data_IF_085863203404
#
_entry.id   IF_085863203404
#
_cell.length_a   1.000
_cell.length_b   1.000
_cell.length_c   1.000
_cell.angle_alpha   90.00
_cell.angle_beta   90.00
_cell.angle_gamma   90.00
#
_symmetry.space_group_name_H-M   'P 1'
#
loop_
_entity.id
_entity.type
_entity.pdbx_description
1 polymer ?
#
# COMPACT_ATOMS: atom_id res chain seq x y z
N UNK A 1 7.79 -9.66 -12.88
CA UNK A 1 6.39 -9.59 -11.61
C UNK A 1 6.30 -8.17 -11.87
N UNK A 2 5.00 -8.20 -12.06
CA UNK A 2 4.00 -6.91 -12.19
C UNK A 2 3.40 -6.62 -10.74
N UNK A 3 3.56 -5.25 -10.84
CA UNK A 3 2.92 -4.99 -9.63
C UNK A 3 1.78 -5.07 -9.01
N UNK A 4 0.70 -5.81 -9.95
CA UNK A 4 -0.45 -6.46 -9.16
C UNK A 4 0.04 -7.76 -8.70
N UNK A 5 0.86 -8.50 -9.30
CA UNK A 5 1.38 -9.61 -9.11
C UNK A 5 1.79 -9.53 -7.28
N UNK A 6 2.85 -8.47 -6.81
CA UNK A 6 3.34 -8.62 -5.76
C UNK A 6 2.35 -7.61 -5.19
N UNK A 7 1.49 -7.05 -5.45
CA UNK A 7 0.05 -6.74 -4.43
C UNK A 7 -0.53 -8.47 -4.02
N UNK A 8 -0.81 -9.59 -5.06
CA UNK A 8 -1.62 -10.65 -4.54
C UNK A 8 -1.03 -11.36 -3.50
N UNK A 9 0.67 -11.09 -4.24
CA UNK A 9 1.38 -12.26 -3.14
C UNK A 9 1.53 -11.65 -1.85
N UNK A 10 2.15 -10.46 -1.44
CA UNK A 10 2.01 -9.76 -0.29
C UNK A 10 0.16 -10.02 0.11
N UNK A 11 -1.32 -10.47 0.00
CA UNK A 11 -2.58 -10.19 0.30
C UNK A 11 -2.96 -8.51 0.14
N UNK A 12 -2.57 -8.14 0.02
CA UNK A 12 -2.30 -6.36 -0.33
C UNK A 12 -4.11 -6.31 -1.58
N UNK A 13 -4.45 -5.50 -0.91
CA UNK A 13 -5.73 -5.14 -1.56
C UNK A 13 -5.42 -3.92 -2.78
N UNK A 14 -5.63 -3.71 -4.17
CA UNK A 14 -5.47 -3.02 -5.40
C UNK A 14 -6.23 -2.21 -5.45
N UNK A 15 -6.19 -0.85 -5.81
CA UNK A 15 -6.69 0.50 -6.23
C UNK A 15 -6.43 0.87 -6.90
N UNK A 16 -7.07 1.37 -7.98
CA UNK A 16 -7.27 1.99 -9.20
C UNK A 16 -6.74 4.02 -9.15
N UNK A 17 -7.09 4.05 -7.66
CA UNK A 17 -7.05 5.63 -7.30
C UNK A 17 -7.15 5.61 -5.61
N UNK A 18 -6.45 6.84 -5.20
CA UNK A 18 -5.93 7.05 -3.81
C UNK A 18 -7.80 7.33 -3.34
N UNK A 19 -8.57 7.84 -4.22
CA UNK A 19 -10.41 7.89 -3.35
C UNK A 19 -10.59 6.66 -3.21
N UNK A 20 -10.44 5.45 -3.96
CA UNK A 20 -11.04 4.18 -3.69
C UNK A 20 -10.60 3.76 -2.64
N UNK A 21 -8.93 3.62 -2.45
CA UNK A 21 -8.35 3.28 -1.40
C UNK A 21 -8.94 3.63 0.10
N UNK A 22 -9.45 5.73 0.36
CA UNK A 22 -9.55 5.98 1.15
C UNK A 22 -11.31 6.40 1.95
N UNK A 23 -12.30 5.56 0.14
CA UNK A 23 -13.05 5.34 0.35
C UNK A 23 -13.32 3.87 1.12
N UNK A 24 -12.61 3.06 0.89
CA UNK A 24 -12.52 1.25 1.48
C UNK A 24 -12.52 1.59 2.86
N UNK A 25 -11.81 2.91 3.69
CA UNK A 25 -11.62 2.46 4.82
C UNK A 25 -9.75 2.98 5.00
N UNK A 26 -9.26 3.12 4.03
CA UNK A 26 -7.52 2.95 4.23
C UNK A 26 -7.22 4.18 4.10
N UNK A 27 -5.93 3.99 5.05
CA UNK A 27 -5.08 5.71 5.19
C UNK A 27 -3.65 5.22 3.93
N UNK A 28 -3.78 6.50 2.94
CA UNK A 28 -2.63 6.42 1.86
C UNK A 28 -1.50 6.71 2.92
N UNK A 29 -0.16 6.65 2.59
CA UNK A 29 1.02 6.66 2.79
C UNK A 29 2.06 7.28 1.98
N UNK A 30 3.37 6.93 1.89
CA UNK A 30 4.47 7.45 1.12
C UNK A 30 3.73 6.79 -0.49
N UNK A 31 3.81 7.95 -1.05
CA UNK A 31 3.73 7.70 -3.04
C UNK A 31 5.29 7.82 -3.31
N UNK A 32 5.28 6.85 -4.54
CA UNK A 32 6.49 6.84 -5.26
C UNK A 32 6.09 6.74 -6.22
N UNK A 33 6.91 7.69 -7.09
CA UNK A 33 6.27 8.30 -8.17
C UNK A 33 8.05 7.53 -9.73
N UNK A 34 7.82 6.06 -9.89
CA UNK A 34 9.10 5.59 -10.45
C UNK A 34 8.61 6.44 -12.04
N UNK A 35 10.04 6.24 -12.74
CA UNK A 35 10.05 6.82 -13.93
C UNK A 35 9.25 5.50 -14.89
N UNK A 36 9.76 4.82 -14.36
CA UNK A 36 9.88 3.24 -15.39
C UNK A 36 8.87 2.10 -14.68
N UNK A 37 8.76 1.24 -15.18
CA UNK A 37 7.62 0.07 -15.39
C UNK A 37 8.73 -0.94 -13.97
N UNK A 38 9.86 -1.10 -14.42
CA UNK A 38 10.51 -1.96 -13.37
C UNK A 38 10.95 -1.26 -12.32
N UNK A 39 11.14 0.16 -11.87
CA UNK A 39 10.97 0.73 -10.81
C UNK A 39 9.69 0.48 -10.00
N UNK A 40 8.49 0.87 -11.04
CA UNK A 40 7.05 0.26 -10.06
C UNK A 40 6.81 -0.86 -9.44
N UNK A 41 7.29 -1.83 -9.78
CA UNK A 41 7.81 -3.23 -9.23
C UNK A 41 8.57 -2.84 -8.20
N UNK A 42 9.61 -2.18 -8.07
CA UNK A 42 10.94 -2.41 -6.96
C UNK A 42 9.96 -1.31 -6.06
N UNK A 43 8.90 0.04 -6.57
CA UNK A 43 8.26 0.64 -5.48
C UNK A 43 7.03 0.16 -4.94
N UNK A 44 6.22 -0.75 -5.26
CA UNK A 44 5.50 -1.51 -5.12
C UNK A 44 5.88 -2.78 -4.09
N UNK A 45 7.13 -3.25 -4.40
CA UNK A 45 7.19 -4.58 -3.54
C UNK A 45 7.97 -3.38 -1.87
N UNK A 46 8.72 -2.67 -2.35
CA UNK A 46 9.26 -1.61 -0.82
C UNK A 46 8.49 -1.34 -0.01
N UNK A 47 7.09 -0.38 -1.16
CA UNK A 47 5.62 -0.72 0.05
C UNK A 47 5.40 -1.48 1.07
N UNK A 48 5.37 -2.33 0.02
CA UNK A 48 4.32 -3.81 0.74
C UNK A 48 5.05 -4.57 1.68
N UNK A 49 6.60 -4.50 1.64
CA UNK A 49 7.58 -4.79 2.55
C UNK A 49 7.32 -3.93 3.94
N UNK A 50 7.27 -2.83 3.76
CA UNK A 50 7.42 -1.93 4.80
C UNK A 50 5.72 -1.54 5.54
N UNK A 51 5.10 -2.04 4.61
CA UNK A 51 3.53 -2.52 4.74
C UNK A 51 3.29 -3.26 6.18
N UNK A 52 4.03 -4.75 5.17
CA UNK A 52 3.74 -6.25 6.10
C UNK A 52 4.57 -6.01 6.86
N UNK A 53 5.77 -5.51 7.34
CA UNK A 53 6.09 -5.15 8.29
C UNK A 53 5.58 -4.62 9.67
N UNK A 54 4.56 -3.57 9.39
CA UNK A 54 3.47 -3.08 10.30
C UNK A 54 2.63 -4.07 10.50
N UNK A 55 2.56 -4.75 9.96
CA UNK A 55 1.37 -5.82 10.08
C UNK A 55 1.72 -6.83 10.82
N UNK A 56 3.10 -7.65 10.85
CA UNK A 56 3.12 -8.09 11.48
C UNK A 56 3.74 -7.76 12.77
N UNK A 57 4.09 -6.66 13.06
CA UNK A 57 3.80 -5.81 14.50
C UNK A 57 2.23 -5.14 15.16
N UNK A 58 1.06 -5.89 14.28
CA UNK A 58 0.07 -5.92 14.57
C UNK A 58 -0.53 -3.84 14.99
N UNK A 59 0.40 -3.02 13.84
CA UNK A 59 0.29 -1.73 13.83
C UNK A 59 -1.13 -1.70 12.85
N UNK A 60 -1.24 -1.98 11.54
CA UNK A 60 -2.47 -2.39 10.94
C UNK A 60 -2.74 -3.84 10.77
N UNK A 61 -4.23 -3.48 10.36
CA UNK A 61 -5.15 -4.62 9.89
C UNK A 61 -5.18 -5.47 8.26
N UNK A 62 -4.85 -4.38 7.56
CA UNK A 62 -4.74 -4.44 6.51
C UNK A 62 -3.90 -3.51 5.34
N UNK A 63 -3.55 -3.95 4.38
CA UNK A 63 -2.28 -3.41 3.40
C UNK A 63 -3.24 -3.71 2.41
N UNK A 64 -2.62 -2.49 1.21
CA UNK A 64 -2.89 -2.34 -0.09
C UNK A 64 -1.93 -1.39 -1.02
N UNK A 65 -2.06 -1.16 -2.23
CA UNK A 65 -1.71 -0.88 -2.91
C UNK A 65 -2.41 0.07 -3.89
N UNK A 66 -2.12 1.50 -4.10
CA UNK A 66 -3.11 2.54 -5.13
C UNK A 66 -1.66 2.22 -6.42
N UNK A 67 -2.46 1.35 -7.21
CA UNK A 67 -1.48 1.64 -8.60
C UNK A 67 -2.21 2.52 -9.85
N UNK A 68 -1.80 4.28 -9.75
CA UNK A 68 -1.83 4.99 -10.83
C UNK A 68 -0.72 4.70 -11.69
N UNK A 69 -1.23 5.40 -13.33
CA UNK A 69 -0.43 5.32 -14.40
C UNK A 69 1.26 5.70 -14.44
N UNK A 70 1.60 6.68 -13.55
CA UNK A 70 2.81 7.02 -12.96
C UNK A 70 3.26 6.80 -11.58
N UNK A 71 2.38 6.21 -10.87
CA UNK A 71 2.46 6.48 -9.37
C UNK A 71 2.19 5.39 -8.45
N UNK A 72 2.98 5.02 -7.57
CA UNK A 72 2.51 3.71 -6.96
C UNK A 72 2.12 4.24 -5.24
N UNK A 73 1.03 4.14 -4.28
CA UNK A 73 0.72 4.84 -2.94
C UNK A 73 0.54 3.63 -2.37
N UNK A 74 0.93 3.47 -1.06
CA UNK A 74 1.04 2.52 -0.42
C UNK A 74 -0.39 3.20 0.38
N UNK A 75 -0.75 1.84 0.92
CA UNK A 75 -2.03 2.36 1.21
C UNK A 75 -2.24 1.28 3.17
N UNK A 76 -2.89 1.56 3.77
CA UNK A 76 -3.07 0.90 4.94
C UNK A 76 -4.37 0.88 5.93
N UNK A 77 -5.14 0.19 6.22
CA UNK A 77 -5.83 0.04 7.42
C UNK A 77 -5.43 0.37 8.97
N UNK A 78 -5.34 1.02 9.71
CA UNK A 78 -4.63 1.17 11.20
C UNK A 78 -5.56 0.13 12.00
N UNK A 79 -4.90 -0.40 12.57
CA UNK A 79 -5.46 -1.48 13.86
C UNK A 79 -5.74 -0.24 14.82
N UNK A 80 -7.40 -0.32 15.28
CA UNK A 80 -7.94 0.64 15.87
C UNK A 80 -7.02 1.13 16.98
N UNK A 81 -5.78 0.20 18.12
CA UNK A 81 -4.76 0.74 18.71
C UNK A 81 -4.37 2.48 18.12
N UNK A 82 -4.56 2.08 16.72
CA UNK A 82 -3.21 4.03 16.82
C UNK A 82 -4.21 4.89 16.26
N UNK A 83 -5.56 4.72 16.54
CA UNK A 83 -6.46 5.55 16.08
C UNK A 83 -6.89 6.84 16.78
N UNK A 84 -6.30 6.52 17.70
CA UNK A 84 -6.30 7.48 19.31
C UNK A 84 -4.99 7.51 20.33
N UNK A 85 -4.26 8.72 19.39
CA UNK A 85 -3.48 9.58 20.12
C UNK A 85 -3.77 10.78 19.84
N UNK A 86 -4.62 11.59 20.45
CA UNK A 86 -4.54 13.28 21.03
C UNK A 86 -4.90 13.77 19.95
#
# INVERSE_FOLDING_TARGET
MNPKEIAAHYEAKVFDSPEAATSAGFTLTETLTPRNVWNKASAAQSLMLKLRDKKEKGEVKEIGLVLEPWSVTGCYVPNESEQGAS
#
